data_IF_045679816244
#
_entry.id   IF_045679816244
#
_cell.length_a   1.000
_cell.length_b   1.000
_cell.length_c   1.000
_cell.angle_alpha   90.00
_cell.angle_beta   90.00
_cell.angle_gamma   90.00
#
_symmetry.space_group_name_H-M   'P 1'
#
loop_
_entity.id
_entity.type
_entity.pdbx_description
1 polymer ?
#
# COMPACT_ATOMS: atom_id res chain seq x y z
N UNK A 1 45.15 -6.44 -3.59
CA UNK A 1 43.86 -7.16 -3.46
C UNK A 1 42.93 -6.99 -2.06
N UNK A 2 41.46 -6.39 -2.02
CA UNK A 2 40.43 -6.02 -1.54
C UNK A 2 39.84 -7.65 -1.05
N UNK A 3 39.77 -8.09 0.79
CA UNK A 3 39.28 -9.56 0.66
C UNK A 3 38.04 -9.22 1.52
N UNK A 4 37.14 -9.84 1.36
CA UNK A 4 35.34 -9.45 1.66
C UNK A 4 35.00 -11.13 2.14
N UNK A 5 34.70 -11.31 3.67
CA UNK A 5 34.01 -12.57 4.10
C UNK A 5 32.71 -12.58 3.91
N UNK A 6 31.99 -13.74 3.04
CA UNK A 6 30.64 -13.55 3.02
C UNK A 6 30.13 -14.63 4.54
N UNK A 7 28.95 -13.76 4.84
CA UNK A 7 28.35 -14.12 6.71
C UNK A 7 27.53 -15.99 5.79
N UNK A 8 27.87 -16.38 6.87
CA UNK A 8 27.25 -18.48 7.22
C UNK A 8 25.96 -17.89 6.42
N UNK A 9 25.60 -19.03 5.60
CA UNK A 9 25.05 -19.48 4.87
C UNK A 9 24.85 -18.55 3.50
N UNK A 10 25.56 -17.72 2.98
CA UNK A 10 26.00 -16.70 1.44
C UNK A 10 26.84 -17.16 1.02
N UNK A 11 26.37 -17.84 -0.50
CA UNK A 11 27.71 -18.14 -1.38
C UNK A 11 27.86 -16.84 -2.41
N UNK A 12 28.81 -17.19 -2.46
CA UNK A 12 29.37 -15.85 -3.79
C UNK A 12 29.89 -16.92 -4.89
N UNK A 13 29.36 -16.52 -6.38
CA UNK A 13 29.90 -16.98 -7.51
C UNK A 13 30.03 -15.53 -8.72
N UNK A 14 31.06 -15.80 -9.30
CA UNK A 14 31.11 -14.96 -10.77
C UNK A 14 29.91 -15.42 -11.75
N UNK A 15 29.50 -14.57 -12.26
CA UNK A 15 28.44 -14.44 -13.40
C UNK A 15 29.34 -14.99 -14.57
N UNK A 16 28.62 -16.42 -15.03
CA UNK A 16 29.36 -16.59 -16.68
C UNK A 16 29.00 -15.82 -17.56
N UNK A 17 27.61 -15.26 -17.81
CA UNK A 17 27.42 -14.80 -18.70
C UNK A 17 27.31 -12.85 -18.35
N UNK A 18 27.75 -12.25 -17.47
CA UNK A 18 28.08 -11.15 -17.06
C UNK A 18 29.47 -10.85 -16.66
N UNK A 19 30.53 -10.11 -17.20
CA UNK A 19 31.71 -9.81 -17.23
C UNK A 19 31.77 -8.72 -15.71
N UNK A 20 32.80 -9.20 -14.69
CA UNK A 20 32.51 -8.17 -13.17
C UNK A 20 31.50 -8.44 -12.35
N UNK A 21 30.36 -9.40 -12.89
CA UNK A 21 29.00 -9.22 -12.17
C UNK A 21 29.59 -10.79 -10.77
N UNK A 22 28.92 -10.20 -9.97
CA UNK A 22 29.26 -11.45 -8.37
C UNK A 22 27.10 -11.49 -8.09
N UNK A 23 27.17 -13.01 -8.10
CA UNK A 23 25.86 -13.43 -8.15
C UNK A 23 26.15 -13.67 -6.25
N UNK A 24 25.31 -13.00 -5.23
CA UNK A 24 25.11 -13.99 -3.62
C UNK A 24 23.83 -14.41 -3.62
N UNK A 25 24.17 -15.64 -3.24
CA UNK A 25 22.94 -15.98 -3.18
C UNK A 25 22.97 -17.12 -1.33
N UNK A 26 21.69 -16.87 -0.89
CA UNK A 26 21.48 -17.78 1.10
C UNK A 26 20.03 -17.50 1.19
N UNK A 27 19.57 -18.25 1.97
CA UNK A 27 18.36 -18.65 2.62
C UNK A 27 17.69 -17.43 3.51
N UNK A 28 18.72 -16.56 3.81
CA UNK A 28 18.31 -15.43 4.44
C UNK A 28 18.36 -13.79 3.79
N UNK A 29 17.27 -12.63 3.72
CA UNK A 29 17.74 -11.69 2.71
C UNK A 29 18.25 -10.63 3.36
N UNK A 30 18.25 -10.85 4.60
CA UNK A 30 19.11 -9.83 5.75
C UNK A 30 20.45 -9.90 5.58
N UNK A 31 21.11 -11.73 5.41
CA UNK A 31 22.26 -11.85 5.60
C UNK A 31 22.60 -11.65 3.85
N UNK A 32 21.82 -11.92 3.05
CA UNK A 32 22.22 -11.83 1.81
C UNK A 32 22.53 -9.92 1.92
N UNK A 33 21.95 -9.54 1.61
CA UNK A 33 21.79 -7.88 1.87
C UNK A 33 23.25 -7.40 2.56
N UNK A 34 23.38 -8.33 3.51
CA UNK A 34 24.64 -7.47 4.70
C UNK A 34 26.09 -7.99 3.51
N UNK A 35 25.85 -8.54 2.92
CA UNK A 35 26.91 -9.12 2.67
C UNK A 35 26.74 -8.65 1.42
N UNK A 36 25.93 -8.48 0.28
CA UNK A 36 26.31 -7.20 -0.49
C UNK A 36 26.69 -5.68 0.04
N UNK A 37 26.30 -5.82 1.04
CA UNK A 37 27.20 -3.79 1.51
C UNK A 37 28.22 -4.08 1.73
N UNK A 38 28.69 -4.81 2.26
CA UNK A 38 30.05 -5.32 3.04
C UNK A 38 31.01 -5.14 1.96
N UNK A 39 31.16 -6.07 0.71
CA UNK A 39 31.64 -5.51 -0.70
C UNK A 39 31.72 -4.03 -1.09
N UNK A 40 29.92 -3.81 -1.37
CA UNK A 40 30.20 -2.26 -1.75
C UNK A 40 30.94 -1.30 -0.96
N UNK A 41 30.75 -1.73 0.64
CA UNK A 41 31.79 -0.40 1.61
C UNK A 41 33.37 -0.92 1.20
N UNK A 42 33.77 -2.34 1.15
CA UNK A 42 34.91 -2.62 0.90
C UNK A 42 35.46 -2.08 -0.51
N UNK A 43 34.96 -2.10 -1.32
CA UNK A 43 34.89 -1.63 -2.93
C UNK A 43 34.92 -0.79 -3.08
N UNK A 44 34.07 0.35 -2.10
CA UNK A 44 34.49 2.20 -2.51
C UNK A 44 35.44 2.68 -2.67
N UNK A 45 35.69 3.42 -3.76
CA UNK A 45 36.70 3.91 -4.18
C UNK A 45 36.67 5.98 -3.24
N UNK A 46 37.59 5.80 -2.58
CA UNK A 46 37.40 7.06 -1.67
C UNK A 46 37.77 8.47 -2.06
N UNK A 47 38.99 8.21 -3.02
CA UNK A 47 39.98 9.53 -3.86
C UNK A 47 39.52 9.29 -5.72
N UNK A 48 38.27 10.07 -5.96
CA UNK A 48 37.65 10.02 -7.23
C UNK A 48 38.27 10.83 -8.37
N UNK A 49 38.98 10.80 -9.41
CA UNK A 49 39.38 11.97 -10.80
C UNK A 49 37.82 11.96 -10.96
N UNK A 50 37.74 13.11 -10.81
CA UNK A 50 36.33 13.53 -11.50
C UNK A 50 35.90 13.47 -13.05
N UNK A 51 36.78 13.20 -14.01
CA UNK A 51 36.45 13.47 -15.61
C UNK A 51 36.45 11.72 -15.61
N UNK A 52 36.24 10.69 -14.89
CA UNK A 52 35.48 9.42 -15.01
C UNK A 52 34.56 9.12 -14.48
N UNK A 53 33.17 8.56 -15.48
CA UNK A 53 32.43 8.07 -14.77
C UNK A 53 32.25 6.61 -14.06
N UNK A 54 31.69 6.99 -13.06
CA UNK A 54 30.94 5.36 -12.27
C UNK A 54 31.60 4.07 -12.48
N UNK A 55 32.28 3.30 -11.19
CA UNK A 55 32.41 1.87 -11.17
C UNK A 55 31.50 2.16 -9.68
N UNK A 56 30.45 1.65 -9.70
CA UNK A 56 29.49 1.20 -8.68
C UNK A 56 28.71 0.38 -8.68
N UNK A 57 28.40 -0.47 -7.35
CA UNK A 57 28.04 -2.28 -7.14
C UNK A 57 26.47 -1.14 -7.06
N UNK A 58 25.65 -2.13 -7.83
CA UNK A 58 24.60 -1.64 -7.95
C UNK A 58 23.35 -3.13 -7.90
N UNK A 59 22.82 -3.54 -7.08
CA UNK A 59 21.60 -4.67 -6.73
C UNK A 59 20.40 -4.01 -8.13
N UNK A 60 20.68 -4.96 -9.13
CA UNK A 60 20.01 -5.35 -10.16
C UNK A 60 18.30 -6.01 -9.73
N UNK A 61 18.06 -6.48 -9.20
CA UNK A 61 17.15 -7.58 -8.55
C UNK A 61 17.46 -8.06 -7.05
N UNK A 62 16.01 -8.35 -7.24
CA UNK A 62 15.75 -9.19 -5.31
C UNK A 62 14.46 -10.10 -6.06
N UNK A 63 14.59 -11.43 -5.50
CA UNK A 63 13.50 -12.31 -5.55
C UNK A 63 13.83 -13.37 -4.09
N UNK A 64 12.28 -14.08 -4.55
CA UNK A 64 12.26 -15.34 -3.56
C UNK A 64 12.39 -16.27 -4.36
N UNK A 65 13.47 -17.67 -4.00
CA UNK A 65 13.11 -19.02 -4.77
C UNK A 65 11.85 -19.95 -4.64
N UNK A 66 10.94 -19.31 -5.56
CA UNK A 66 9.66 -19.98 -5.88
C UNK A 66 10.14 -21.18 -6.86
N UNK A 67 10.33 -22.35 -5.93
CA UNK A 67 10.65 -23.36 -6.42
C UNK A 67 9.39 -23.97 -7.41
N UNK A 68 9.95 -24.33 -8.78
CA UNK A 68 9.99 -25.04 -9.75
C UNK A 68 8.67 -24.87 -10.91
N UNK A 69 8.29 -23.60 -11.20
CA UNK A 69 6.91 -23.29 -12.34
C UNK A 69 7.23 -22.06 -12.80
N UNK A 70 8.04 -20.90 -11.86
CA UNK A 70 8.09 -19.56 -12.52
C UNK A 70 9.60 -19.50 -12.98
N UNK A 71 10.50 -20.18 -12.40
CA UNK A 71 12.01 -20.22 -13.22
C UNK A 71 12.52 -21.12 -14.46
N UNK A 72 11.57 -22.37 -14.66
CA UNK A 72 11.94 -22.81 -15.75
C UNK A 72 11.39 -22.28 -17.03
N UNK A 73 9.95 -20.73 -16.87
CA UNK A 73 9.85 -20.52 -18.20
C UNK A 73 10.67 -19.29 -17.86
N UNK A 74 11.14 -18.21 -16.87
CA UNK A 74 12.18 -17.79 -17.02
C UNK A 74 13.28 -17.07 -17.14
N UNK A 75 13.90 -18.71 -17.38
CA UNK A 75 15.53 -19.22 -17.98
C UNK A 75 15.70 -18.97 -18.92
N UNK A 76 14.53 -19.35 -19.69
CA UNK A 76 14.19 -19.20 -21.39
C UNK A 76 13.83 -18.06 -21.90
N UNK A 77 13.26 -17.29 -21.21
CA UNK A 77 12.65 -16.28 -21.98
C UNK A 77 13.49 -14.99 -22.55
N UNK A 78 13.76 -14.63 -23.86
CA UNK A 78 14.31 -13.72 -24.17
C UNK A 78 14.42 -12.08 -23.62
N UNK A 79 14.90 -10.93 -23.79
CA UNK A 79 14.45 -10.04 -22.89
C UNK A 79 13.56 -9.47 -23.89
N UNK A 80 13.18 -9.97 -25.32
CA UNK A 80 11.94 -9.31 -25.72
C UNK A 80 10.69 -9.79 -25.54
N UNK A 81 10.87 -11.20 -25.02
CA UNK A 81 9.52 -11.72 -24.29
C UNK A 81 9.13 -11.25 -23.07
N UNK A 82 10.53 -10.87 -22.38
CA UNK A 82 9.90 -10.35 -20.69
C UNK A 82 9.63 -8.85 -21.29
N UNK A 83 9.99 -8.34 -22.04
CA UNK A 83 9.54 -6.61 -21.92
C UNK A 83 8.12 -7.04 -22.78
N UNK A 84 7.66 -8.10 -23.37
CA UNK A 84 6.61 -7.90 -23.81
C UNK A 84 5.68 -8.59 -23.11
N UNK A 85 5.65 -9.62 -22.12
CA UNK A 85 4.99 -9.72 -20.31
C UNK A 85 4.69 -8.83 -19.32
N UNK A 86 5.81 -7.65 -19.36
CA UNK A 86 5.67 -6.54 -18.67
C UNK A 86 4.60 -5.89 -19.35
N UNK A 87 4.73 -5.22 -20.82
CA UNK A 87 3.78 -4.78 -21.45
C UNK A 87 2.10 -5.10 -21.40
N UNK A 88 1.65 -6.52 -21.38
CA UNK A 88 0.94 -6.42 -21.26
C UNK A 88 0.25 -6.84 -19.50
N UNK A 89 1.47 -6.99 -18.86
CA UNK A 89 1.04 -6.93 -16.99
C UNK A 89 0.39 -5.10 -17.09
N UNK A 90 0.88 -3.93 -17.95
CA UNK A 90 0.47 -2.90 -17.63
C UNK A 90 -1.01 -2.80 -18.59
N UNK A 91 -0.81 -2.91 -19.83
CA UNK A 91 -2.68 -3.20 -20.15
C UNK A 91 -3.69 -3.50 -19.29
N UNK A 92 -2.98 -4.76 -18.29
CA UNK A 92 -4.08 -5.61 -17.85
C UNK A 92 -3.83 -5.40 -16.52
N UNK A 93 -3.29 -4.05 -16.01
CA UNK A 93 -3.21 -3.85 -14.66
C UNK A 93 -4.52 -3.54 -13.85
N UNK A 94 -5.50 -3.65 -13.93
CA UNK A 94 -6.85 -3.37 -13.47
C UNK A 94 -7.18 -4.44 -13.10
N UNK A 95 -6.72 -6.01 -13.51
CA UNK A 95 -7.24 -7.18 -13.06
C UNK A 95 -6.35 -7.03 -11.19
N UNK A 96 -5.68 -6.69 -11.14
CA UNK A 96 -4.95 -6.82 -9.55
C UNK A 96 -5.84 -5.76 -8.80
N UNK A 97 -6.02 -4.59 -8.80
CA UNK A 97 -6.60 -4.09 -7.99
C UNK A 97 -8.30 -4.53 -7.87
N UNK A 98 -8.79 -5.17 -8.75
CA UNK A 98 -10.22 -5.56 -8.69
C UNK A 98 -10.11 -7.07 -7.73
N UNK A 99 -9.23 -8.12 -8.20
CA UNK A 99 -9.02 -8.85 -7.38
C UNK A 99 -9.15 -8.58 -5.44
N UNK A 100 -7.89 -7.76 -5.30
CA UNK A 100 -7.65 -6.93 -4.19
C UNK A 100 -9.15 -6.23 -4.37
N UNK A 101 -9.88 -5.35 -4.16
CA UNK A 101 -10.93 -5.10 -3.81
C UNK A 101 -12.02 -5.90 -3.75
N UNK A 102 -12.11 -7.10 -4.53
CA UNK A 102 -12.95 -8.23 -3.85
C UNK A 102 -12.39 -8.86 -2.58
N UNK A 103 -11.14 -9.09 -2.51
CA UNK A 103 -10.59 -9.61 -1.50
C UNK A 103 -10.88 -9.01 0.36
N UNK A 104 -10.90 -7.74 -0.22
CA UNK A 104 -11.29 -6.89 0.79
C UNK A 104 -12.81 -7.02 1.17
N UNK A 105 -13.49 -7.06 0.07
CA UNK A 105 -15.09 -6.88 0.43
C UNK A 105 -15.61 -8.48 1.27
N UNK A 106 -15.10 -9.19 0.11
CA UNK A 106 -15.18 -10.77 1.42
C UNK A 106 -14.39 -10.90 2.43
N UNK A 107 -14.10 -9.70 3.22
CA UNK A 107 -12.86 -9.78 4.17
C UNK A 107 -12.11 -11.25 4.46
N UNK A 108 -11.27 -11.62 3.04
CA UNK A 108 -10.56 -12.79 2.77
C UNK A 108 -9.32 -12.45 3.58
N UNK A 109 -9.07 -10.79 3.35
CA UNK A 109 -7.64 -10.80 4.21
C UNK A 109 -7.44 -11.04 5.94
N UNK A 110 -9.02 -10.21 6.18
CA UNK A 110 -9.45 -10.40 7.55
C UNK A 110 -9.21 -12.12 8.10
N UNK A 111 -9.78 -12.55 7.32
CA UNK A 111 -10.08 -14.21 7.85
C UNK A 111 -8.54 -14.93 7.72
N UNK A 112 -7.87 -14.53 6.50
CA UNK A 112 -6.31 -15.01 6.51
C UNK A 112 -5.45 -14.50 8.02
N UNK A 113 -5.22 -13.35 8.13
CA UNK A 113 -4.92 -13.15 9.14
C UNK A 113 -5.45 -13.46 10.66
N UNK A 114 -6.31 -13.98 10.91
CA UNK A 114 -7.08 -14.60 12.44
C UNK A 114 -6.95 -15.92 12.15
N UNK A 115 -6.33 -16.96 11.14
CA UNK A 115 -6.34 -17.89 11.02
C UNK A 115 -5.51 -18.99 12.36
N UNK A 116 -5.95 -19.55 12.62
CA UNK A 116 -5.50 -20.09 14.01
C UNK A 116 -4.30 -21.07 13.79
N UNK A 117 -3.93 -21.12 12.38
CA UNK A 117 -2.68 -22.13 12.03
C UNK A 117 -1.93 -21.67 11.37
N UNK A 118 -1.85 -20.47 11.41
CA UNK A 118 -0.73 -18.95 10.63
C UNK A 118 -1.15 -19.62 8.85
N UNK A 119 -1.84 -20.35 8.29
CA UNK A 119 -2.28 -20.51 7.38
C UNK A 119 -3.54 -21.01 6.76
N UNK A 120 -4.00 -20.73 5.73
CA UNK A 120 -5.76 -20.93 5.22
C UNK A 120 -5.38 -21.72 4.23
N UNK A 121 -6.78 -22.63 3.31
CA UNK A 121 -7.00 -22.63 1.82
C UNK A 121 -8.33 -22.16 1.85
N UNK A 122 -8.59 -21.99 0.73
CA UNK A 122 -9.40 -21.52 0.18
C UNK A 122 -10.84 -22.08 0.03
N UNK A 123 -10.83 -23.39 0.12
CA UNK A 123 -11.99 -24.01 1.05
C UNK A 123 -12.34 -24.06 2.91
N UNK A 124 -11.73 -23.72 3.67
CA UNK A 124 -11.73 -23.27 4.85
C UNK A 124 -12.79 -21.81 4.87
N UNK A 125 -11.99 -21.18 3.98
CA UNK A 125 -12.47 -19.48 3.79
C UNK A 125 -13.72 -19.81 3.06
N UNK A 126 -13.96 -20.27 2.22
CA UNK A 126 -15.26 -20.74 1.31
C UNK A 126 -16.22 -20.76 2.34
N UNK A 127 -16.04 -21.88 3.72
CA UNK A 127 -17.09 -22.39 4.47
C UNK A 127 -17.11 -21.64 5.30
N UNK A 128 -16.49 -20.23 5.51
CA UNK A 128 -17.27 -19.60 6.80
C UNK A 128 -17.53 -17.60 5.99
N UNK A 129 -18.09 -17.88 4.41
CA UNK A 129 -18.66 -17.13 3.66
C UNK A 129 -19.82 -17.94 3.56
N UNK A 130 -20.98 -16.58 3.19
CA UNK A 130 -22.41 -17.00 2.89
C UNK A 130 -22.40 -17.18 1.53
N UNK A 131 -21.75 -18.50 1.38
CA UNK A 131 -22.20 -18.80 -0.18
C UNK A 131 -22.54 -20.32 -0.27
N UNK A 132 -23.32 -20.10 -1.66
CA UNK A 132 -24.09 -20.97 -2.12
C UNK A 132 -24.08 -21.93 -3.03
N UNK A 133 -23.05 -21.67 -3.81
CA UNK A 133 -22.39 -22.95 -4.91
C UNK A 133 -20.88 -23.33 -4.48
N UNK A 134 -20.98 -24.77 -5.31
CA UNK A 134 -20.01 -25.04 -4.67
C UNK A 134 -18.25 -24.66 -5.61
N UNK A 135 -18.70 -23.86 -6.65
CA UNK A 135 -17.37 -23.30 -7.29
C UNK A 135 -16.72 -21.96 -6.22
N UNK A 136 -16.92 -21.76 -5.15
CA UNK A 136 -16.38 -20.23 -4.33
C UNK A 136 -15.09 -20.58 -3.86
N UNK A 137 -14.95 -22.14 -3.59
CA UNK A 137 -13.28 -22.09 -3.23
C UNK A 137 -11.96 -22.19 -4.21
N UNK A 138 -12.78 -22.57 -5.63
CA UNK A 138 -11.60 -22.48 -7.02
C UNK A 138 -11.62 -20.89 -7.02
N UNK A 139 -12.82 -19.85 -6.52
CA UNK A 139 -12.95 -18.41 -7.46
C UNK A 139 -11.93 -17.83 -6.36
N UNK A 140 -11.89 -18.05 -5.05
CA UNK A 140 -11.34 -17.61 -3.55
C UNK A 140 -9.55 -17.60 -4.04
N UNK A 141 -9.62 -19.00 -4.11
CA UNK A 141 -8.09 -19.45 -4.75
C UNK A 141 -6.88 -19.01 -6.26
N UNK A 142 -8.46 -18.65 -6.90
CA UNK A 142 -7.65 -18.02 -7.97
C UNK A 142 -7.83 -16.37 -7.48
N UNK A 143 -8.51 -15.65 -6.65
CA UNK A 143 -7.96 -14.48 -6.31
C UNK A 143 -6.97 -14.23 -5.32
N UNK A 144 -7.04 -15.50 -4.17
CA UNK A 144 -5.53 -15.23 -3.39
C UNK A 144 -4.51 -15.64 -4.38
N UNK A 145 -4.68 -16.28 -4.67
CA UNK A 145 -3.29 -16.80 -5.70
C UNK A 145 -2.71 -15.93 -6.43
N UNK A 146 -3.33 -15.07 -6.74
CA UNK A 146 -3.03 -13.21 -7.76
C UNK A 146 -2.29 -12.43 -6.76
N UNK A 147 -3.42 -12.76 -5.59
CA UNK A 147 -2.87 -11.46 -4.19
C UNK A 147 -1.32 -12.00 -3.86
N UNK A 148 -0.92 -13.71 -4.02
CA UNK A 148 0.33 -13.91 -3.65
C UNK A 148 1.30 -13.88 -4.80
N UNK A 149 0.81 -14.05 -6.42
CA UNK A 149 1.81 -13.36 -6.81
C UNK A 149 2.36 -12.24 -6.92
N UNK A 150 1.13 -11.01 -5.89
CA UNK A 150 1.81 -9.60 -6.07
C UNK A 150 1.85 -9.28 -4.15
N UNK A 151 2.77 -10.35 -3.90
CA UNK A 151 3.38 -9.94 -2.32
C UNK A 151 2.48 -9.50 -1.05
N UNK A 152 0.60 -9.84 -1.42
CA UNK A 152 0.00 -9.30 -0.64
C UNK A 152 0.26 -10.06 0.23
N UNK A 153 0.05 -11.55 -0.48
CA UNK A 153 0.10 -13.22 0.31
C UNK A 153 1.28 -13.90 0.23
N UNK A 154 1.42 -14.81 1.61
CA UNK A 154 2.50 -15.64 0.92
C UNK A 154 1.65 -17.32 0.67
N UNK A 155 1.94 -17.59 -0.13
CA UNK A 155 1.28 -19.06 -0.76
C UNK A 155 2.67 -19.86 -0.60
N UNK A 156 1.54 -20.98 -0.14
CA UNK A 156 2.52 -22.41 0.24
C UNK A 156 1.60 -23.44 -0.44
N UNK A 157 2.16 -24.84 -1.48
CA UNK A 157 1.45 -25.85 -1.75
C UNK A 157 1.84 -27.07 -0.39
N UNK A 158 0.92 -27.45 0.09
CA UNK A 158 0.98 -28.52 1.21
C UNK A 158 0.57 -30.03 0.81
N UNK A 159 0.47 -30.69 0.97
CA UNK A 159 0.17 -31.65 -0.54
C UNK A 159 0.02 -31.30 -2.13
N UNK A 160 -1.34 -31.85 -1.71
CA UNK A 160 -2.36 -31.21 -3.18
C UNK A 160 -2.70 -29.98 -2.80
N UNK A 161 -3.25 -28.82 -1.66
CA UNK A 161 -3.37 -27.87 -1.81
C UNK A 161 -3.12 -26.63 -1.36
N UNK A 162 -3.05 -25.56 -1.85
CA UNK A 162 -2.70 -24.56 -1.63
C UNK A 162 -3.25 -23.93 -0.69
N UNK A 163 -2.08 -23.28 0.31
CA UNK A 163 -2.65 -22.75 1.69
C UNK A 163 -2.10 -21.26 1.69
N UNK A 164 -2.65 -20.45 2.28
CA UNK A 164 -2.79 -18.84 2.22
C UNK A 164 -2.35 -18.36 3.80
N UNK A 165 -1.26 -17.39 3.92
CA UNK A 165 -1.08 -16.45 4.81
C UNK A 165 -0.47 -14.91 4.85
N UNK A 166 -0.59 -14.26 5.69
CA UNK A 166 -0.74 -12.50 5.33
C UNK A 166 1.06 -12.83 4.89
N UNK A 167 1.12 -11.40 4.07
CA UNK A 167 2.42 -11.05 3.89
C UNK A 167 2.54 -9.84 4.67
N UNK A 168 3.64 -9.01 4.72
CA UNK A 168 3.65 -7.68 5.95
C UNK A 168 2.82 -6.57 5.17
N UNK A 169 2.13 -6.62 3.95
CA UNK A 169 1.83 -5.24 3.84
C UNK A 169 -0.13 -5.82 4.18
N UNK A 170 -0.36 -6.99 4.74
CA UNK A 170 -1.50 -7.29 5.08
C UNK A 170 -1.76 -6.72 6.05
N UNK A 171 -0.72 -5.86 7.45
CA UNK A 171 -1.10 -5.53 8.47
C UNK A 171 -1.55 -3.69 7.84
N UNK A 172 -1.51 -3.42 6.41
CA UNK A 172 -2.58 -2.18 6.23
C UNK A 172 -3.85 -2.46 5.76
N UNK A 173 -3.48 -3.44 5.30
CA UNK A 173 -5.21 -3.90 4.43
C UNK A 173 -6.30 -4.47 5.41
N UNK A 174 -6.02 -5.01 6.47
CA UNK A 174 -6.70 -5.51 7.77
C UNK A 174 -6.75 -4.28 8.74
N UNK A 175 -7.49 -4.05 9.57
CA UNK A 175 -8.07 -3.14 10.26
C UNK A 175 -7.07 -3.18 11.60
N UNK A 176 -6.80 -1.95 12.04
CA UNK A 176 -5.82 -2.00 12.80
C UNK A 176 -6.65 -2.16 14.23
N UNK A 177 -5.59 -1.50 15.47
CA UNK A 177 -6.26 -1.21 16.97
C UNK A 177 -7.39 -0.07 17.06
N UNK A 178 -7.51 0.84 15.87
CA UNK A 178 -8.38 1.98 15.35
C UNK A 178 -9.17 1.94 14.97
N UNK A 179 -9.46 -0.05 14.17
CA UNK A 179 -10.60 -0.24 13.06
C UNK A 179 -9.99 0.37 11.44
N UNK A 180 -8.81 0.94 11.54
CA UNK A 180 -8.40 1.28 10.41
C UNK A 180 -8.01 0.86 9.37
N UNK A 181 -8.03 0.84 7.76
CA UNK A 181 -6.70 0.26 7.04
C UNK A 181 -7.25 1.06 5.52
N UNK A 182 -6.14 0.73 4.75
CA UNK A 182 -6.44 0.81 3.09
C UNK A 182 -8.10 0.64 2.24
N UNK A 183 -7.98 -0.45 2.80
CA UNK A 183 -9.78 -1.19 2.61
C UNK A 183 -10.67 0.16 1.86
N UNK A 184 -10.56 1.29 3.00
CA UNK A 184 -11.62 2.95 2.48
C UNK A 184 -10.63 3.27 1.44
N UNK A 185 -9.62 3.36 1.49
CA UNK A 185 -8.65 3.75 0.17
C UNK A 185 -9.26 3.34 -0.99
N UNK A 186 -9.07 1.77 -1.19
CA UNK A 186 -9.02 1.32 -2.27
C UNK A 186 -10.83 1.43 -2.97
N UNK A 187 -11.90 1.23 -1.50
CA UNK A 187 -12.94 1.40 -2.21
C UNK A 187 -13.23 3.08 -2.88
N UNK A 188 -12.44 4.10 -2.37
CA UNK A 188 -12.58 5.51 -3.10
C UNK A 188 -12.08 5.27 -4.31
N UNK A 189 -10.82 4.67 -4.27
CA UNK A 189 -10.21 4.33 -5.76
C UNK A 189 -10.81 4.20 -6.80
N UNK A 190 -11.78 3.25 -6.66
CA UNK A 190 -12.70 2.59 -7.55
C UNK A 190 -14.33 2.15 -7.16
N UNK A 191 -14.47 3.29 -6.58
CA UNK A 191 -16.05 3.85 -6.94
C UNK A 191 -16.28 4.30 -8.14
N UNK A 192 -17.49 4.16 -8.64
CA UNK A 192 -17.78 4.52 -10.10
C UNK A 192 -17.70 6.04 -10.53
N UNK A 193 -17.60 7.32 -9.68
CA UNK A 193 -17.20 8.59 -9.85
C UNK A 193 -15.80 8.47 -9.74
N UNK A 194 -15.09 7.67 -9.18
CA UNK A 194 -13.97 8.51 -9.52
C UNK A 194 -13.56 7.58 -10.87
N UNK A 195 -13.44 6.24 -11.31
CA UNK A 195 -13.46 5.01 -11.67
C UNK A 195 -14.07 6.31 -13.71
N UNK A 196 -15.16 6.27 -13.56
CA UNK A 196 -15.42 7.17 -14.71
C UNK A 196 -14.91 8.26 -15.10
N UNK A 197 -13.94 8.94 -14.12
CA UNK A 197 -13.41 10.20 -14.85
C UNK A 197 -12.23 10.00 -15.49
N UNK A 198 -11.69 8.90 -15.38
CA UNK A 198 -10.47 8.78 -16.18
C UNK A 198 -10.27 8.66 -18.02
N UNK A 199 -11.82 8.23 -18.34
CA UNK A 199 -11.70 8.67 -19.89
C UNK A 199 -11.88 10.25 -20.11
N UNK A 200 -12.06 10.68 -19.28
CA UNK A 200 -11.39 12.14 -20.00
C UNK A 200 -10.48 12.95 -19.52
N UNK A 201 -9.36 12.05 -18.83
CA UNK A 201 -8.15 12.33 -18.93
C UNK A 201 -7.30 12.83 -20.22
N UNK A 202 -7.93 12.39 -21.02
CA UNK A 202 -7.31 12.31 -22.37
C UNK A 202 -7.52 13.79 -23.07
N UNK A 203 -9.07 14.10 -22.49
CA UNK A 203 -9.85 16.14 -23.01
C UNK A 203 -9.36 17.32 -22.17
N UNK A 204 -9.00 16.15 -21.02
CA UNK A 204 -8.37 17.50 -20.36
C UNK A 204 -6.58 17.71 -20.32
N UNK A 205 -6.34 17.05 -21.23
CA UNK A 205 -4.79 17.43 -21.33
C UNK A 205 -4.91 18.16 -22.33
N UNK A 206 -5.69 17.60 -23.48
CA UNK A 206 -6.02 18.47 -24.90
C UNK A 206 -6.14 20.10 -24.54
N UNK A 207 -7.69 19.89 -23.73
CA UNK A 207 -8.23 20.83 -23.84
C UNK A 207 -8.61 21.66 -22.15
N UNK A 208 -7.22 21.62 -21.94
CA UNK A 208 -7.16 21.78 -20.35
C UNK A 208 -8.37 21.93 -19.34
N UNK A 209 -8.20 22.04 -17.76
CA UNK A 209 -9.21 21.92 -17.25
C UNK A 209 -8.80 20.84 -16.35
N UNK A 210 -10.02 20.22 -15.61
CA UNK A 210 -9.71 19.01 -14.63
C UNK A 210 -10.80 17.31 -15.03
N UNK A 211 -10.13 16.64 -15.35
CA UNK A 211 -11.11 15.72 -15.55
C UNK A 211 -12.11 15.24 -14.82
N UNK A 212 -12.12 15.47 -13.34
CA UNK A 212 -13.58 15.26 -12.84
C UNK A 212 -14.84 16.27 -13.13
N UNK A 213 -14.16 17.58 -13.19
CA UNK A 213 -15.01 18.72 -13.97
C UNK A 213 -15.81 18.48 -15.07
N UNK A 214 -14.87 17.85 -15.91
CA UNK A 214 -15.56 17.58 -17.59
C UNK A 214 -16.27 16.29 -17.46
N UNK A 215 -15.76 15.62 -16.10
CA UNK A 215 -17.38 13.55 -16.27
C UNK A 215 -18.89 14.72 -15.59
N UNK A 216 -18.55 15.49 -14.54
CA UNK A 216 -19.71 15.77 -13.64
C UNK A 216 -20.00 17.40 -14.03
N UNK A 217 -19.32 17.84 -14.52
CA UNK A 217 -19.69 19.67 -14.74
C UNK A 217 -19.43 20.50 -13.04
N UNK A 218 -18.76 19.80 -12.27
CA UNK A 218 -18.42 20.48 -11.14
C UNK A 218 -17.44 20.31 -10.77
N UNK A 219 -16.37 20.55 -9.64
CA UNK A 219 -15.56 19.90 -8.85
C UNK A 219 -15.66 19.07 -7.98
N UNK A 220 -14.74 18.03 -7.51
CA UNK A 220 -14.50 16.97 -6.79
C UNK A 220 -15.28 17.39 -5.30
N UNK A 221 -14.96 18.23 -4.75
CA UNK A 221 -15.51 19.00 -3.71
C UNK A 221 -17.28 19.23 -3.52
N UNK A 222 -17.78 20.02 -4.37
CA UNK A 222 -18.71 20.49 -4.77
C UNK A 222 -19.85 19.24 -5.08
N UNK A 223 -19.15 17.67 -5.61
CA UNK A 223 -19.81 17.02 -6.38
C UNK A 223 -19.93 16.07 -5.03
N UNK A 224 -19.02 15.60 -3.91
CA UNK A 224 -19.00 15.18 -2.93
C UNK A 224 -20.16 15.86 -1.91
N UNK A 225 -20.68 17.58 -2.18
CA UNK A 225 -21.37 17.70 -1.44
C UNK A 225 -23.01 17.49 -1.95
N UNK A 226 -22.90 17.60 -2.69
CA UNK A 226 -24.17 17.11 -3.83
C UNK A 226 -24.88 15.25 -3.47
N UNK A 227 -23.84 14.21 -3.54
CA UNK A 227 -23.97 13.47 -3.17
C UNK A 227 -23.99 12.80 -2.19
N UNK A 228 -24.65 12.16 -1.29
CA UNK A 228 -24.49 11.21 0.04
C UNK A 228 -23.58 10.21 -0.33
N UNK A 229 -23.48 9.24 -1.17
CA UNK A 229 -23.37 8.16 -1.08
C UNK A 229 -21.70 8.10 -1.00
N UNK A 230 -21.52 9.08 -2.72
CA UNK A 230 -19.94 9.16 -2.62
C UNK A 230 -19.43 9.90 -1.16
N UNK A 231 -19.97 10.93 -0.64
CA UNK A 231 -19.44 11.66 0.28
C UNK A 231 -19.37 10.63 1.26
N UNK A 232 -19.79 9.73 1.83
CA UNK A 232 -19.56 8.53 2.92
C UNK A 232 -18.45 7.76 2.25
N UNK A 233 -18.32 7.66 0.86
CA UNK A 233 -17.11 6.72 0.44
C UNK A 233 -16.18 7.72 0.82
N UNK A 234 -15.78 9.14 0.09
CA UNK A 234 -14.81 10.28 0.41
C UNK A 234 -14.63 10.05 1.76
N UNK A 235 -15.27 10.81 2.17
CA UNK A 235 -15.11 10.48 3.97
C UNK A 235 -14.46 9.35 4.83
N UNK A 236 -15.20 8.39 4.81
CA UNK A 236 -14.55 7.05 5.13
C UNK A 236 -12.69 6.44 4.78
N UNK A 237 -12.85 6.95 3.35
CA UNK A 237 -11.00 6.87 3.07
C UNK A 237 -10.21 8.17 3.56
N UNK A 238 -11.07 9.13 4.02
CA UNK A 238 -10.14 10.14 4.63
C UNK A 238 -9.90 9.76 5.61
N UNK A 239 -10.61 9.28 6.76
CA UNK A 239 -10.92 8.97 7.96
C UNK A 239 -9.70 7.91 8.66
N UNK A 240 -9.93 6.70 7.58
CA UNK A 240 -8.92 5.62 7.40
C UNK A 240 -7.61 6.16 7.05
N UNK A 241 -7.65 6.34 5.88
CA UNK A 241 -5.97 7.11 5.82
C UNK A 241 -5.83 8.30 6.96
N UNK A 242 -6.20 9.04 7.20
CA UNK A 242 -5.69 10.12 8.09
C UNK A 242 -5.12 8.92 9.36
N UNK A 243 -6.17 8.31 9.74
CA UNK A 243 -5.62 7.59 11.17
C UNK A 243 -4.73 6.53 10.62
N UNK A 244 -4.21 6.22 9.93
CA UNK A 244 -3.13 5.19 10.07
C UNK A 244 -1.68 5.79 9.77
N UNK A 245 -1.81 7.26 8.79
CA UNK A 245 -0.57 8.41 9.19
C UNK A 245 -0.68 9.18 10.75
N UNK A 246 -1.36 9.03 11.41
CA UNK A 246 -1.79 9.94 13.04
C UNK A 246 -1.19 8.92 13.45
N UNK A 247 -1.69 7.35 13.66
CA UNK A 247 -0.79 6.34 14.44
C UNK A 247 0.53 6.24 14.38
N UNK A 248 1.37 6.27 13.02
CA UNK A 248 2.88 6.24 13.12
C UNK A 248 3.27 7.84 13.73
N UNK A 249 2.40 9.05 13.12
CA UNK A 249 2.97 10.09 13.07
C UNK A 249 3.28 10.50 14.81
N UNK A 250 1.97 10.39 15.49
CA UNK A 250 2.33 10.25 17.16
C UNK A 250 3.50 9.67 17.83
N UNK A 251 3.83 8.60 17.00
CA UNK A 251 5.00 7.68 17.59
C UNK A 251 6.47 8.25 17.42
N UNK A 252 6.06 9.26 16.32
CA UNK A 252 7.66 9.51 15.92
C UNK A 252 7.84 11.04 15.91
N UNK A 253 6.94 11.69 15.88
CA UNK A 253 7.19 13.08 16.12
C UNK A 253 6.49 14.19 17.64
N UNK A 254 7.97 14.70 18.24
CA UNK A 254 7.18 15.02 19.70
C UNK A 254 6.86 16.39 19.16
N UNK A 255 6.22 17.31 18.04
CA UNK A 255 6.43 18.33 18.29
C UNK A 255 5.07 18.78 18.89
N UNK A 256 4.36 18.08 19.33
CA UNK A 256 3.40 18.31 19.91
C UNK A 256 3.27 18.99 21.40
N UNK A 257 4.60 18.00 22.07
CA UNK A 257 4.94 18.27 23.34
C UNK A 257 4.87 20.01 23.74
N UNK A 258 4.21 19.90 25.19
CA UNK A 258 4.09 21.21 25.52
C UNK A 258 3.14 22.66 24.97
N UNK A 259 2.42 22.05 23.91
CA UNK A 259 1.40 22.94 23.08
C UNK A 259 0.18 23.03 24.17
N UNK A 260 -0.44 24.18 24.33
CA UNK A 260 -1.92 24.55 25.02
C UNK A 260 -3.34 24.40 23.96
N UNK A 261 -3.11 24.80 22.63
CA UNK A 261 -3.96 24.39 21.48
C UNK A 261 -3.65 23.86 20.55
N UNK A 262 -4.49 23.05 19.43
CA UNK A 262 -4.03 22.85 18.00
C UNK A 262 -5.41 23.12 17.27
N UNK A 263 -5.39 23.79 16.55
CA UNK A 263 -5.91 24.10 14.97
C UNK A 263 -5.66 23.18 14.14
N UNK A 264 -6.56 22.08 13.58
CA UNK A 264 -6.60 21.45 12.79
C UNK A 264 -7.93 21.56 11.49
N UNK A 265 -7.01 22.35 10.30
CA UNK A 265 -7.82 23.38 9.61
C UNK A 265 -8.10 21.99 8.18
N UNK A 266 -9.30 22.08 7.71
CA UNK A 266 -9.73 21.11 7.22
C UNK A 266 -9.51 19.63 7.75
N UNK A 267 -10.04 19.66 8.84
CA UNK A 267 -9.54 18.44 9.62
C UNK A 267 -10.55 17.75 9.55
N UNK A 268 -11.78 17.95 8.82
CA UNK A 268 -12.41 16.66 8.49
C UNK A 268 -13.39 16.41 9.19
N UNK A 269 -13.89 15.59 9.88
CA UNK A 269 -14.82 15.12 11.07
C UNK A 269 -14.22 15.13 11.76
N UNK A 270 -12.63 15.39 11.96
CA UNK A 270 -12.10 15.56 13.51
C UNK A 270 -11.13 14.29 14.05
N UNK A 271 -11.05 12.96 13.35
CA UNK A 271 -10.34 12.22 13.60
C UNK A 271 -8.98 12.70 13.94
N UNK A 272 -7.82 13.62 13.23
CA UNK A 272 -6.88 13.89 13.46
C UNK A 272 -6.46 14.42 14.98
N UNK A 273 -7.67 15.72 15.11
CA UNK A 273 -7.12 16.42 16.27
C UNK A 273 -7.61 15.21 17.31
N UNK A 274 -8.52 14.43 17.62
CA UNK A 274 -9.13 13.65 18.58
C UNK A 274 -7.80 12.73 18.97
N UNK A 275 -7.09 12.38 18.01
CA UNK A 275 -5.80 11.16 18.46
C UNK A 275 -4.91 12.11 18.86
N UNK A 276 -4.64 13.74 18.17
CA UNK A 276 -3.36 14.35 19.11
C UNK A 276 -4.19 14.20 20.57
N UNK A 277 -5.48 14.72 20.75
CA UNK A 277 -5.74 15.33 22.41
C UNK A 277 -5.78 13.90 22.93
N UNK A 278 -5.81 12.74 22.62
CA UNK A 278 -5.86 11.60 23.23
C UNK A 278 -4.72 11.07 23.76
N UNK A 279 -3.56 11.30 23.03
CA UNK A 279 -2.18 11.31 23.52
C UNK A 279 -1.38 12.12 24.39
N UNK A 280 -2.16 13.41 23.64
CA UNK A 280 -1.68 14.65 24.89
C UNK A 280 -3.21 15.63 25.26
N UNK A 281 -3.06 14.95 26.56
CA UNK A 281 -4.64 15.28 27.03
C UNK A 281 -4.25 16.67 27.35
N UNK A 282 -3.19 17.57 28.00
CA UNK A 282 -3.34 18.97 27.92
C UNK A 282 -3.55 19.67 27.34
N UNK A 283 -3.44 19.26 25.71
CA UNK A 283 -3.72 20.32 24.74
C UNK A 283 -5.47 20.27 24.57
N UNK A 284 -5.88 21.46 23.86
CA UNK A 284 -7.27 21.97 23.61
C UNK A 284 -7.06 21.60 22.24
N UNK A 285 -7.74 20.44 21.35
CA UNK A 285 -8.00 20.53 19.99
C UNK A 285 -9.36 21.20 19.33
N UNK A 286 -8.94 21.96 18.37
CA UNK A 286 -9.88 22.43 17.47
C UNK A 286 -9.96 22.20 15.95
N UNK A 287 -10.94 21.53 15.62
CA UNK A 287 -11.77 21.10 14.45
C UNK A 287 -12.24 22.53 13.52
N UNK A 288 -11.38 22.47 12.32
CA UNK A 288 -11.83 23.55 11.45
C UNK A 288 -12.12 22.73 10.29
N UNK A 289 -13.59 23.28 9.61
CA UNK A 289 -13.86 22.45 8.59
C UNK A 289 -15.25 23.66 8.00
N UNK A 290 -15.87 22.79 6.73
CA UNK A 290 -16.66 23.77 6.11
C UNK A 290 -17.88 23.33 7.05
N UNK A 291 -19.06 23.93 7.20
CA UNK A 291 -20.41 23.52 7.70
C UNK A 291 -21.26 22.59 7.82
N UNK A 292 -21.33 21.79 6.53
CA UNK A 292 -21.86 20.56 5.74
C UNK A 292 -20.74 19.28 6.27
N UNK A 293 -19.70 19.45 6.26
CA UNK A 293 -18.47 18.73 6.95
C UNK A 293 -18.88 17.96 8.55
N UNK A 294 -18.63 19.58 9.44
CA UNK A 294 -19.16 19.45 10.62
C UNK A 294 -20.32 18.86 10.82
N UNK A 295 -21.10 19.05 10.59
CA UNK A 295 -22.67 18.67 10.65
C UNK A 295 -22.69 16.84 10.55
N UNK A 296 -21.76 16.22 9.97
CA UNK A 296 -21.66 14.90 10.47
C UNK A 296 -20.73 14.50 11.05
N UNK A 297 -19.86 15.19 11.56
CA UNK A 297 -18.76 14.89 12.35
C UNK A 297 -19.50 14.65 13.94
N UNK A 298 -18.88 13.47 14.53
CA UNK A 298 -19.38 12.79 15.63
C UNK A 298 -19.17 13.61 16.79
N UNK A 299 -19.88 13.34 17.86
CA UNK A 299 -19.35 13.90 19.16
C UNK A 299 -18.35 13.32 20.06
N UNK A 300 -16.85 13.83 20.86
CA UNK A 300 -16.12 13.09 20.87
C UNK A 300 -16.32 13.63 22.52
N UNK A 301 -16.44 12.88 23.25
CA UNK A 301 -16.89 12.82 24.76
C UNK A 301 -15.51 12.96 25.46
N UNK A 302 -15.40 13.63 26.58
CA UNK A 302 -13.99 14.09 27.43
C UNK A 302 -13.49 15.28 26.68
N UNK A 303 -13.74 16.26 26.78
CA UNK A 303 -12.50 17.17 26.48
C UNK A 303 -11.97 17.80 25.11
N UNK A 304 -12.73 19.01 25.11
CA UNK A 304 -11.56 20.02 23.59
C UNK A 304 -11.36 19.36 22.38
N UNK A 305 -12.56 18.66 21.86
CA UNK A 305 -12.37 19.20 20.64
C UNK A 305 -13.94 20.28 20.43
N UNK A 306 -13.45 21.17 20.14
CA UNK A 306 -14.31 22.30 19.31
C UNK A 306 -14.36 22.76 17.87
N UNK A 307 -15.76 22.19 17.32
CA UNK A 307 -15.91 22.43 15.85
C UNK A 307 -16.19 23.86 15.52
N UNK A 308 -15.74 24.03 14.48
CA UNK A 308 -15.93 25.37 14.11
C UNK A 308 -15.90 25.77 12.36
N UNK A 309 -17.21 26.21 12.05
CA UNK A 309 -17.53 26.32 10.67
C UNK A 309 -17.18 27.69 10.50
N UNK A 310 -16.28 27.57 9.22
CA UNK A 310 -16.59 28.90 8.00
C UNK A 310 -15.44 28.73 7.10
N UNK A 311 -15.66 29.90 5.62
CA UNK A 311 -14.17 29.23 5.07
C UNK A 311 -13.14 29.72 5.29
N UNK A 312 -12.21 29.12 4.72
CA UNK A 312 -10.89 29.63 5.33
C UNK A 312 -9.90 30.08 3.43
N UNK A 313 -8.87 31.48 3.59
CA UNK A 313 -8.63 31.39 2.61
C UNK A 313 -7.78 31.67 3.03
N UNK A 314 -6.29 31.23 1.74
CA UNK A 314 -5.01 31.42 2.44
C UNK A 314 -4.40 32.38 1.02
N UNK A 315 -4.77 33.46 1.51
CA UNK A 315 -4.13 34.70 0.78
C UNK A 315 -2.54 34.07 0.35
N UNK A 316 -2.35 33.75 -0.72
CA UNK A 316 -1.31 34.06 -1.38
C UNK A 316 -0.59 35.86 -1.30
N UNK A 317 0.55 35.79 -0.46
CA UNK A 317 0.99 36.97 -0.33
C UNK A 317 2.00 37.24 -1.82
#
# INVERSE_FOLDING_TARGET
VRKVDMLEGVSVVRSEKVKDELMLDGNDVELVSRSCALINQKCHVKNKDIRKFLDGIYVSEKGYRTEWLLEFIAMDMSEEDTTFLFGMELVTGSIFPSALRTAIELDLLELVAKSPGGSVSASDLAAQLPVTHSGAARMIDRILFLLAAHDVLVCRVVGAERRYSPAPVCRFLTRNEHGASLASISALAHDGVIVNTWPYLKDAVLGGGEAFSRAYGMEAFEYAGADERFNKVFNEAMIGHSTLVMDRLLEIYGGFGGLKSVVDVGGGIGITVKMIVDRHPSIRGINFDLPHVIRQAPSYSGRSVIFIYNQFYLCRN
#
